data_IF_306689994826
#
_entry.id   IF_306689994826
#
_cell.length_a   1.000
_cell.length_b   1.000
_cell.length_c   1.000
_cell.angle_alpha   90.00
_cell.angle_beta   90.00
_cell.angle_gamma   90.00
#
_symmetry.space_group_name_H-M   'P 1'
#
loop_
_entity.id
_entity.type
_entity.pdbx_description
1 polymer ?
#
# COMPACT_ATOMS: atom_id res chain seq x y z
N UNK A 1 -5.60 -1.30 5.82
CA UNK A 1 -4.27 -1.73 6.65
C UNK A 1 -4.26 -0.89 7.77
N UNK A 2 -3.57 0.60 7.58
CA UNK A 2 -3.57 1.25 8.98
C UNK A 2 -4.67 1.52 10.04
N UNK A 3 -5.63 1.22 9.96
CA UNK A 3 -6.77 1.34 10.25
C UNK A 3 -6.90 0.39 11.32
N UNK A 4 -6.53 -1.00 10.71
CA UNK A 4 -6.88 -2.00 11.62
C UNK A 4 -5.46 -2.34 12.79
N UNK A 5 -4.41 -1.67 12.62
CA UNK A 5 -3.20 -2.02 13.73
C UNK A 5 -2.65 -3.41 13.62
N UNK A 6 -2.66 -3.54 14.91
CA UNK A 6 -2.44 -4.82 15.36
C UNK A 6 -3.03 -6.01 15.97
N UNK A 7 -3.46 -7.17 15.23
CA UNK A 7 -4.23 -7.85 15.69
C UNK A 7 -3.28 -9.13 15.39
N UNK A 8 -3.33 -10.48 16.35
CA UNK A 8 -3.14 -11.62 16.43
C UNK A 8 -3.51 -12.66 15.18
N UNK A 9 -4.70 -11.92 14.75
CA UNK A 9 -5.32 -13.11 14.11
C UNK A 9 -5.57 -12.25 12.21
N UNK A 10 -4.74 -13.39 11.41
CA UNK A 10 -5.20 -13.33 10.08
C UNK A 10 -5.86 -13.46 9.04
N UNK A 11 -6.33 -13.21 7.81
CA UNK A 11 -6.04 -12.08 7.16
C UNK A 11 -7.38 -11.27 8.11
N UNK A 12 -7.10 -9.82 8.14
CA UNK A 12 -8.05 -8.65 9.13
C UNK A 12 -8.96 -8.59 8.24
N UNK A 13 -10.12 -8.83 9.28
CA UNK A 13 -11.90 -8.74 8.31
C UNK A 13 -12.53 -7.21 8.80
N UNK A 14 -13.02 -7.00 7.73
CA UNK A 14 -13.90 -5.45 7.75
C UNK A 14 -14.68 -5.42 9.27
N UNK A 15 -14.95 -6.36 10.07
CA UNK A 15 -15.52 -6.46 11.36
C UNK A 15 -14.66 -6.65 13.01
N UNK A 16 -13.33 -6.55 12.49
CA UNK A 16 -12.03 -6.34 13.15
C UNK A 16 -12.34 -4.97 13.70
N UNK A 17 -12.16 -5.08 15.03
CA UNK A 17 -11.55 -3.54 15.65
C UNK A 17 -10.88 -2.92 15.20
N UNK A 18 -10.85 -1.70 14.87
CA UNK A 18 -10.07 -0.62 14.37
C UNK A 18 -8.67 -0.18 15.94
N UNK A 19 -7.63 -1.03 15.85
CA UNK A 19 -6.69 -0.47 16.61
C UNK A 19 -5.51 0.15 15.86
N UNK A 20 -6.16 1.62 15.45
CA UNK A 20 -4.71 2.03 14.83
C UNK A 20 -3.39 2.28 15.59
N UNK A 21 -2.38 2.34 15.22
CA UNK A 21 -0.98 2.28 15.90
C UNK A 21 -0.54 3.71 15.31
N UNK A 22 -0.72 4.21 14.53
CA UNK A 22 -0.26 5.96 13.77
C UNK A 22 -1.26 6.64 13.53
N UNK A 23 -0.38 7.91 12.93
CA UNK A 23 -1.54 9.33 13.03
C UNK A 23 -2.36 9.02 11.83
N UNK A 24 -1.62 8.01 10.83
CA UNK A 24 -2.30 7.65 9.38
C UNK A 24 -3.77 7.02 9.87
N UNK A 25 -3.50 5.98 10.16
CA UNK A 25 -4.20 4.88 10.81
C UNK A 25 -5.69 5.55 11.56
N UNK A 26 -5.04 6.29 12.50
CA UNK A 26 -5.99 7.47 13.64
C UNK A 26 -6.44 7.95 12.88
N UNK A 27 -6.46 9.18 11.89
CA UNK A 27 -6.73 10.21 10.78
C UNK A 27 -7.81 9.38 9.55
N UNK A 28 -7.56 7.97 8.95
CA UNK A 28 -8.68 7.10 8.13
C UNK A 28 -9.42 6.72 9.32
N UNK A 29 -9.49 5.92 10.29
CA UNK A 29 -10.48 5.69 11.36
C UNK A 29 -11.50 6.22 11.68
N UNK A 30 -10.57 7.87 12.18
CA UNK A 30 -11.48 9.19 12.75
C UNK A 30 -12.46 9.66 11.40
N UNK A 31 -11.66 9.43 9.97
CA UNK A 31 -12.52 9.72 8.48
C UNK A 31 -13.82 8.95 8.73
N UNK A 32 -13.47 7.76 8.78
CA UNK A 32 -14.87 6.64 8.60
C UNK A 32 -15.84 7.00 9.38
N UNK A 33 -15.71 7.05 11.06
CA UNK A 33 -16.73 7.56 11.94
C UNK A 33 -17.38 9.14 11.23
N UNK A 34 -16.49 9.88 11.27
CA UNK A 34 -16.91 10.99 10.79
C UNK A 34 -17.91 10.79 9.52
N UNK A 35 -17.41 10.30 8.57
CA UNK A 35 -18.64 10.19 7.41
C UNK A 35 -19.48 9.52 7.84
N UNK A 36 -19.91 8.36 8.53
CA UNK A 36 -21.04 7.25 8.89
C UNK A 36 -21.89 8.86 9.63
N UNK A 37 -21.17 8.67 10.84
CA UNK A 37 -21.94 10.23 11.70
C UNK A 37 -22.88 11.18 10.59
N UNK A 38 -22.26 11.66 9.51
CA UNK A 38 -22.71 12.80 8.97
C UNK A 38 -23.97 12.53 7.81
N UNK A 39 -23.86 11.24 7.30
CA UNK A 39 -24.16 10.42 6.18
C UNK A 39 -25.51 10.21 6.97
N UNK A 40 -25.58 8.87 8.31
CA UNK A 40 -27.16 8.73 9.10
C UNK A 40 -27.35 10.33 9.67
N UNK A 41 -26.93 10.75 9.92
CA UNK A 41 -27.85 12.29 10.11
C UNK A 41 -28.59 13.00 9.19
N UNK A 42 -28.10 13.11 8.15
CA UNK A 42 -28.08 13.36 7.18
C UNK A 42 -29.08 12.58 5.93
N UNK A 43 -29.31 10.94 5.80
CA UNK A 43 -30.28 10.59 5.33
C UNK A 43 -29.42 10.11 4.33
N UNK A 44 -28.23 10.23 4.10
CA UNK A 44 -27.40 9.88 2.91
C UNK A 44 -26.61 8.70 2.85
N UNK A 45 -26.63 8.30 1.88
CA UNK A 45 -26.03 6.57 1.66
C UNK A 45 -24.46 6.63 1.19
N UNK A 46 -23.96 5.83 1.84
CA UNK A 46 -22.74 5.47 1.68
C UNK A 46 -21.86 3.78 1.77
N UNK A 47 -20.64 4.11 1.24
CA UNK A 47 -20.23 3.04 1.44
C UNK A 47 -18.55 2.97 1.89
N UNK A 48 -17.79 2.73 1.92
CA UNK A 48 -16.06 2.09 2.32
C UNK A 48 -15.57 1.62 1.92
N UNK A 49 -14.40 1.76 0.76
CA UNK A 49 -13.18 1.12 0.11
C UNK A 49 -12.30 1.23 1.26
N UNK A 50 -11.48 -0.23 1.40
CA UNK A 50 -10.97 -0.16 1.98
C UNK A 50 -9.32 -0.84 1.30
N UNK A 51 -8.87 -0.04 0.08
CA UNK A 51 -8.42 -0.64 -0.51
C UNK A 51 -6.56 -0.60 -0.10
N UNK A 52 -5.93 -1.87 -0.11
CA UNK A 52 -4.31 -1.98 0.40
C UNK A 52 -3.31 -2.55 -0.78
N UNK A 53 -2.27 -1.13 -0.54
CA UNK A 53 -0.84 -1.31 -1.05
C UNK A 53 -1.25 -1.08 -2.50
N UNK A 54 -2.28 -0.18 -3.39
CA UNK A 54 -2.53 -0.06 -4.64
C UNK A 54 -1.22 0.27 -5.51
N UNK A 55 -0.62 -0.44 -6.48
CA UNK A 55 0.36 -0.07 -7.30
C UNK A 55 -0.13 -0.03 -8.92
N UNK A 56 1.19 -0.31 -9.43
CA UNK A 56 0.27 0.32 -10.84
C UNK A 56 1.47 1.71 -11.72
N UNK A 57 1.02 1.69 -13.07
CA UNK A 57 0.78 2.36 -14.00
C UNK A 57 0.32 3.76 -13.31
N UNK A 58 0.68 5.07 -13.53
CA UNK A 58 0.35 6.20 -13.17
C UNK A 58 0.49 7.04 -11.27
N UNK A 59 1.08 6.03 -11.04
CA UNK A 59 1.81 6.41 -9.37
C UNK A 59 2.65 7.08 -9.20
N UNK A 60 2.89 7.87 -8.48
CA UNK A 60 3.97 8.87 -8.24
C UNK A 60 5.06 8.33 -7.86
N UNK A 61 6.00 8.19 -8.57
CA UNK A 61 7.39 7.04 -8.29
C UNK A 61 8.59 7.86 -8.31
N UNK A 62 8.51 9.39 -8.06
CA UNK A 62 9.14 10.36 -7.29
C UNK A 62 9.12 10.88 -6.03
N UNK A 63 8.59 9.95 -5.57
CA UNK A 63 7.72 10.77 -3.87
C UNK A 63 8.58 9.75 -2.86
N UNK A 64 9.55 10.03 -2.37
CA UNK A 64 10.37 9.53 -1.37
C UNK A 64 9.16 8.95 0.24
N UNK A 65 7.72 9.41 0.35
CA UNK A 65 7.06 9.30 1.44
C UNK A 65 6.34 7.79 0.96
N UNK A 66 6.26 7.47 -0.41
CA UNK A 66 4.89 7.08 -1.11
C UNK A 66 5.88 5.31 -1.52
N UNK A 67 4.61 4.78 -2.18
CA UNK A 67 4.67 2.73 -2.07
C UNK A 67 5.97 2.47 -2.34
N UNK A 68 6.70 1.21 -1.88
CA UNK A 68 7.92 0.96 -1.44
C UNK A 68 7.74 0.53 -3.43
N UNK A 69 7.47 -0.64 -4.01
CA UNK A 69 7.54 -0.62 -4.81
C UNK A 69 7.84 0.34 -5.79
N UNK A 70 7.05 1.13 -6.40
CA UNK A 70 7.11 2.34 -7.28
C UNK A 70 9.50 3.24 -6.80
N UNK A 71 9.01 3.30 -5.49
CA UNK A 71 10.67 3.98 -5.07
C UNK A 71 11.62 2.99 -5.95
N UNK A 72 11.63 1.29 -5.10
CA UNK A 72 12.32 0.55 -5.96
C UNK A 72 12.93 0.52 -7.19
N UNK A 73 11.73 0.78 -7.90
CA UNK A 73 11.59 0.92 -9.51
C UNK A 73 12.37 1.31 -9.77
N UNK A 74 12.15 2.73 -9.50
CA UNK A 74 12.84 4.12 -9.91
C UNK A 74 13.71 4.41 -9.88
N UNK A 75 14.57 4.19 -7.79
CA UNK A 75 16.01 4.01 -7.93
C UNK A 75 16.57 2.66 -8.78
N UNK A 76 16.22 1.57 -8.73
CA UNK A 76 16.98 0.64 -9.55
C UNK A 76 17.21 0.39 -10.81
N UNK A 77 16.41 1.18 -11.91
CA UNK A 77 16.42 2.05 -13.15
C UNK A 77 17.01 2.80 -13.60
N UNK A 78 17.28 3.61 -12.18
CA UNK A 78 18.84 4.43 -12.43
C UNK A 78 20.30 3.83 -11.45
N UNK A 79 20.15 2.41 -11.54
CA UNK A 79 21.28 2.19 -11.01
C UNK A 79 21.66 1.98 -9.87
N UNK A 80 20.75 2.63 -9.13
CA UNK A 80 20.93 2.85 -7.30
C UNK A 80 20.15 1.44 -6.95
N UNK A 81 20.72 1.05 -5.58
CA UNK A 81 20.23 -0.11 -4.81
C UNK A 81 19.30 0.36 -3.87
N UNK A 82 18.15 -0.76 -3.64
CA UNK A 82 17.12 -0.06 -3.24
C UNK A 82 17.47 -0.38 -1.69
N UNK A 83 16.57 0.34 -0.69
CA UNK A 83 16.63 0.60 0.39
C UNK A 83 15.58 -0.20 1.31
N UNK A 84 15.84 -1.21 2.22
CA UNK A 84 15.26 -1.67 2.78
C UNK A 84 15.22 -1.53 4.47
N UNK A 85 14.17 -1.13 5.40
CA UNK A 85 14.18 -0.94 6.49
C UNK A 85 13.92 -2.74 7.28
N UNK A 86 14.60 -2.54 8.61
CA UNK A 86 14.76 -3.65 9.12
C UNK A 86 15.29 -4.86 8.22
N UNK A 87 14.32 -6.14 8.41
CA UNK A 87 15.46 -7.66 8.09
C UNK A 87 14.67 -7.75 6.60
N UNK A 88 13.69 -6.95 6.17
CA UNK A 88 13.30 -7.44 5.13
C UNK A 88 11.87 -8.23 4.70
N UNK A 89 11.79 -8.98 5.82
CA UNK A 89 10.77 -10.19 6.14
C UNK A 89 8.93 -9.68 6.31
N UNK A 90 8.83 -8.17 6.61
CA UNK A 90 8.02 -8.17 6.33
C UNK A 90 6.93 -8.08 5.55
N UNK A 91 5.64 -8.54 5.72
CA UNK A 91 4.77 -9.07 4.52
C UNK A 91 3.90 -8.42 4.39
N UNK A 92 3.93 -7.82 2.77
CA UNK A 92 2.36 -7.28 2.22
C UNK A 92 2.22 -8.13 0.88
N UNK A 93 0.67 -7.93 0.84
CA UNK A 93 -0.29 -7.98 -0.61
C UNK A 93 -0.10 -6.76 -1.33
N UNK A 94 0.14 -6.65 -2.68
CA UNK A 94 0.15 -5.45 -3.49
C UNK A 94 -1.65 -5.84 -4.37
N UNK A 95 -2.12 -4.85 -4.48
CA UNK A 95 -2.82 -4.90 -4.87
C UNK A 95 -2.79 -3.49 -6.19
N UNK A 96 -2.72 -4.31 -7.65
CA UNK A 96 -3.24 -3.57 -8.89
C UNK A 96 -4.49 -2.88 -9.27
N UNK A 97 -3.98 -1.78 -9.81
CA UNK A 97 -4.74 -0.61 -9.94
C UNK A 97 -6.40 -1.25 -10.82
N UNK A 98 -5.81 -1.68 -11.78
CA UNK A 98 -7.20 -2.11 -12.75
C UNK A 98 -8.25 -2.81 -11.69
N UNK A 99 -7.57 -4.20 -11.03
CA UNK A 99 -8.26 -4.72 -9.88
C UNK A 99 -9.19 -4.03 -8.65
N UNK A 100 -8.27 -2.80 -8.23
CA UNK A 100 -9.08 -1.73 -7.68
C UNK A 100 -9.95 -1.07 -8.39
N UNK A 101 -10.06 -0.71 -9.43
CA UNK A 101 -10.56 0.34 -9.78
C UNK A 101 -11.87 -0.51 -10.20
N UNK A 102 -11.82 -2.20 -10.53
CA UNK A 102 -13.31 -2.89 -10.77
C UNK A 102 -14.06 -2.47 -9.38
N UNK A 103 -13.14 -2.86 -8.14
CA UNK A 103 -14.16 -2.87 -7.29
C UNK A 103 -14.72 -1.45 -6.77
N UNK A 104 -13.88 -0.12 -6.98
CA UNK A 104 -14.12 1.43 -6.49
C UNK A 104 -15.42 1.46 -7.51
N UNK A 105 -15.76 1.08 -8.89
CA UNK A 105 -17.36 0.95 -9.79
C UNK A 105 -17.87 0.56 -9.24
N UNK A 106 -17.41 -1.16 -9.17
CA UNK A 106 -19.21 -1.30 -8.35
C UNK A 106 -19.20 -1.10 -7.06
N UNK A 107 -18.77 -0.59 -6.06
CA UNK A 107 -19.14 0.28 -4.81
C UNK A 107 -19.84 1.61 -5.35
N UNK A 108 -20.01 2.30 -6.31
CA UNK A 108 -20.03 3.24 -6.58
C UNK A 108 -21.79 3.31 -7.37
N UNK A 109 -22.11 2.11 -7.60
CA UNK A 109 -23.05 1.92 -8.23
C UNK A 109 -23.55 1.06 -8.22
N UNK A 110 -24.17 0.13 -7.32
CA UNK A 110 -24.51 -1.34 -6.78
C UNK A 110 -25.18 -1.16 -5.63
N UNK A 111 -26.10 -1.47 -5.60
CA UNK A 111 -27.40 -1.08 -4.28
C UNK A 111 -26.95 -1.56 -3.02
N UNK A 112 -26.85 -3.11 -3.03
CA UNK A 112 -26.13 -4.43 -2.30
C UNK A 112 -25.19 -3.73 -1.40
N UNK A 113 -24.84 -3.02 -1.45
CA UNK A 113 -23.28 -2.51 -0.98
C UNK A 113 -23.41 -1.44 0.15
N UNK A 114 -24.69 -0.32 0.18
CA UNK A 114 -25.16 0.28 0.87
C UNK A 114 -24.79 -0.06 2.05
N UNK A 115 -23.90 1.20 2.90
CA UNK A 115 -23.34 1.03 4.62
C UNK A 115 -22.40 0.20 5.05
N UNK A 116 -21.82 -0.75 3.74
CA UNK A 116 -20.61 -2.17 3.91
C UNK A 116 -19.21 -0.84 3.93
N UNK A 117 -18.81 -1.57 4.65
CA UNK A 117 -17.03 -1.28 4.63
C UNK A 117 -16.46 -2.71 3.54
N UNK A 118 -15.79 -2.77 3.17
CA UNK A 118 -15.13 -3.32 2.43
C UNK A 118 -13.86 -3.30 1.62
N UNK A 119 -12.71 -4.35 2.35
CA UNK A 119 -11.44 -4.85 1.64
C UNK A 119 -11.69 -4.74 0.36
N UNK A 120 -10.39 -4.13 -0.53
CA UNK A 120 -10.31 -4.49 -1.75
C UNK A 120 -8.65 -4.81 -1.92
N UNK A 121 -8.21 -6.24 -2.40
CA UNK A 121 -6.50 -6.84 -2.89
C UNK A 121 -7.14 -8.00 -2.27
N UNK A 122 -5.70 -8.46 -3.22
CA UNK A 122 -5.10 -9.75 -2.97
C UNK A 122 -5.30 -10.24 -1.60
N UNK A 123 -5.51 -11.93 -1.06
CA UNK A 123 -5.18 -12.08 0.29
C UNK A 123 -4.80 -13.49 -0.36
N UNK A 124 -4.75 -14.33 -1.32
CA UNK A 124 -4.20 -15.44 -1.75
C UNK A 124 -2.38 -15.41 -1.93
N UNK A 125 -1.82 -14.26 -2.63
CA UNK A 125 -0.43 -13.86 -2.63
C UNK A 125 -0.15 -12.09 -1.28
N UNK A 126 1.14 -13.02 -1.06
CA UNK A 126 1.74 -11.95 -0.14
C UNK A 126 3.41 -12.17 -0.15
N UNK A 127 4.04 -11.47 -0.10
CA UNK A 127 5.50 -11.79 -0.53
C UNK A 127 6.30 -10.67 0.54
N UNK A 128 7.89 -11.07 0.86
CA UNK A 128 8.38 -10.33 1.50
C UNK A 128 8.94 -8.54 0.84
N UNK A 129 9.21 -7.76 1.64
CA UNK A 129 9.77 -6.72 1.09
C UNK A 129 10.98 -7.60 0.34
N UNK A 130 11.81 -8.51 0.90
CA UNK A 130 13.18 -8.84 0.01
C UNK A 130 12.39 -9.47 -1.12
N UNK A 131 11.25 -9.93 -1.11
CA UNK A 131 10.84 -11.27 -2.46
C UNK A 131 10.51 -9.70 -3.36
N UNK A 132 10.05 -8.74 -3.25
CA UNK A 132 9.43 -7.63 -3.86
C UNK A 132 10.93 -6.87 -4.39
N UNK A 133 12.08 -6.97 -4.06
CA UNK A 133 13.20 -6.27 -3.76
C UNK A 133 14.05 -6.94 -5.28
N UNK A 134 13.85 -8.61 -5.21
CA UNK A 134 14.18 -9.42 -5.88
C UNK A 134 13.51 -9.48 -7.30
N UNK A 135 12.52 -9.34 -7.22
CA UNK A 135 11.22 -9.45 -8.67
C UNK A 135 11.68 -7.60 -8.78
N UNK A 136 11.67 -6.86 -8.15
CA UNK A 136 12.03 -5.71 -9.23
C UNK A 136 13.72 -5.76 -9.43
N UNK A 137 14.64 -5.83 -8.99
CA UNK A 137 15.98 -6.11 -9.44
C UNK A 137 16.24 -7.18 -11.07
N UNK A 138 15.27 -8.15 -11.14
CA UNK A 138 15.53 -9.09 -12.13
C UNK A 138 14.72 -8.22 -13.12
N UNK A 139 13.36 -7.38 -13.03
CA UNK A 139 13.13 -6.74 -14.13
C UNK A 139 13.43 -5.94 -14.18
N UNK A 140 14.25 -4.94 -13.53
CA UNK A 140 15.08 -3.93 -13.98
C UNK A 140 16.32 -4.16 -14.48
N UNK A 141 16.99 -5.68 -14.34
CA UNK A 141 18.18 -5.85 -14.80
C UNK A 141 19.56 -6.09 -13.88
N UNK A 142 18.92 -5.12 -12.89
CA UNK A 142 19.89 -4.47 -11.56
C UNK A 142 20.74 -5.89 -11.09
N UNK A 143 21.87 -6.11 -10.96
CA UNK A 143 22.75 -6.72 -9.81
C UNK A 143 22.19 -6.32 -8.43
N UNK A 144 21.57 -7.27 -7.66
CA UNK A 144 20.79 -7.20 -6.03
C UNK A 144 22.00 -6.78 -5.01
N UNK A 145 22.22 -5.54 -4.23
CA UNK A 145 23.10 -5.31 -3.23
C UNK A 145 22.41 -4.82 -2.15
N UNK A 146 21.01 -5.09 -1.60
CA UNK A 146 20.35 -3.97 -0.82
C UNK A 146 20.97 -4.09 0.16
N UNK A 147 20.67 -1.86 0.35
CA UNK A 147 20.62 -1.49 1.67
C UNK A 147 19.89 -1.61 3.04
N UNK A 148 20.61 -2.31 3.81
CA UNK A 148 19.77 -2.01 4.97
C UNK A 148 20.18 -1.36 5.98
N UNK A 149 18.41 -0.36 6.28
CA UNK A 149 18.70 0.40 7.67
C UNK A 149 17.63 -0.15 8.62
N UNK A 150 17.67 0.65 9.68
CA UNK A 150 17.40 0.13 11.16
C UNK A 150 15.77 0.17 10.89
N UNK A 151 14.94 -0.24 11.57
CA UNK A 151 13.73 -0.50 11.50
C UNK A 151 12.81 0.61 11.71
N UNK A 152 11.63 1.23 11.14
CA UNK A 152 10.79 2.02 11.12
C UNK A 152 9.98 1.84 12.72
N UNK A 153 9.84 2.21 13.26
CA UNK A 153 8.34 2.64 14.84
C UNK A 153 7.39 2.17 14.08
N UNK A 154 6.87 0.83 15.08
CA UNK A 154 5.73 0.49 14.80
C UNK A 154 5.21 0.36 13.55
N UNK A 155 6.06 -0.70 12.60
CA UNK A 155 5.76 -1.11 11.38
C UNK A 155 4.99 -2.63 11.94
N UNK A 156 3.83 -2.33 10.79
CA UNK A 156 3.53 -4.03 10.92
C UNK A 156 4.12 -5.00 10.50
N UNK A 157 4.46 -6.18 10.85
CA UNK A 157 5.63 -7.29 10.45
C UNK A 157 4.93 -7.87 9.18
N UNK A 158 3.39 -8.49 9.30
CA UNK A 158 2.45 -8.97 8.09
C UNK A 158 1.16 -7.84 8.11
N UNK A 159 0.77 -7.73 6.69
CA UNK A 159 -0.22 -6.97 6.89
C UNK A 159 -0.90 -7.33 5.58
N UNK A 160 -2.17 -8.51 6.04
CA UNK A 160 -2.72 -9.37 5.07
C UNK A 160 -4.45 -8.86 5.16
N UNK A 161 -5.02 -8.07 3.97
CA UNK A 161 -6.89 -8.10 4.62
C UNK A 161 -7.48 -9.60 3.82
N UNK A 162 -8.67 -9.63 4.41
CA UNK A 162 -9.38 -11.16 3.68
C UNK A 162 -10.19 -9.83 2.72
N UNK A 163 -10.22 -10.64 1.48
CA UNK A 163 -11.03 -9.69 0.10
C UNK A 163 -12.32 -11.04 0.04
N UNK A 164 -12.69 -11.70 1.12
CA UNK A 164 -13.88 -12.68 1.15
C UNK A 164 -15.10 -11.63 0.26
N UNK A 165 -15.61 -10.89 1.13
CA UNK A 165 -16.04 -9.88 1.06
C UNK A 165 -16.54 -9.21 0.19
N UNK A 166 -15.31 -8.71 -0.43
CA UNK A 166 -15.20 -8.21 -1.91
C UNK A 166 -15.56 -9.19 -2.90
N UNK A 167 -14.90 -10.51 -2.65
CA UNK A 167 -15.51 -11.75 -3.58
C UNK A 167 -16.99 -11.72 -3.62
N UNK A 168 -18.00 -11.71 -2.54
CA UNK A 168 -18.94 -11.95 -2.44
C UNK A 168 -19.73 -11.25 -3.01
N UNK A 169 -19.76 -9.76 -2.29
CA UNK A 169 -20.40 -8.72 -2.90
C UNK A 169 -20.14 -8.31 -4.53
N UNK A 170 -18.96 -8.10 -4.68
CA UNK A 170 -18.42 -7.22 -5.50
C UNK A 170 -17.87 -8.25 -6.95
N UNK A 171 -17.95 -9.84 -6.76
CA UNK A 171 -17.62 -10.41 -7.55
C UNK A 171 -16.17 -10.76 -8.09
N UNK A 172 -14.85 -9.99 -6.95
CA UNK A 172 -13.36 -9.28 -7.32
C UNK A 172 -12.92 -10.40 -7.43
N UNK A 173 -12.00 -10.59 -8.29
CA UNK A 173 -10.96 -11.56 -8.32
C UNK A 173 -9.90 -10.78 -9.27
N UNK A 174 -8.79 -11.51 -8.22
CA UNK A 174 -6.97 -10.99 -8.64
C UNK A 174 -6.92 -11.40 -9.64
N UNK A 175 -6.76 -10.75 -11.19
CA UNK A 175 -6.04 -10.35 -11.85
C UNK A 175 -5.13 -10.07 -12.67
N UNK A 176 -4.07 -9.45 -11.66
CA UNK A 176 -2.70 -9.49 -11.58
C UNK A 176 -2.23 -9.43 -10.52
N UNK A 177 -0.58 -10.73 -10.59
CA UNK A 177 -0.28 -10.75 -9.49
C UNK A 177 1.00 -9.96 -9.69
N UNK A 178 1.88 -9.80 -8.21
CA UNK A 178 2.97 -8.95 -7.80
C UNK A 178 4.05 -9.12 -8.44
N UNK A 179 4.17 -9.96 -9.43
CA UNK A 179 5.21 -9.48 -10.45
C UNK A 179 4.82 -9.23 -11.83
N UNK A 180 3.95 -9.74 -12.41
CA UNK A 180 3.03 -8.69 -13.14
C UNK A 180 2.99 -7.54 -12.97
N UNK A 181 3.07 -6.58 -11.80
CA UNK A 181 2.86 -5.28 -11.43
C UNK A 181 4.01 -4.99 -11.38
N UNK A 182 4.96 -5.56 -10.78
CA UNK A 182 6.18 -5.03 -11.18
C UNK A 182 6.74 -4.60 -12.33
N UNK A 183 6.20 -5.72 -13.46
CA UNK A 183 7.18 -5.75 -14.86
C UNK A 183 6.26 -4.46 -15.21
N UNK A 184 4.45 -4.64 -15.38
CA UNK A 184 3.79 -2.87 -15.63
C UNK A 184 4.03 -1.79 -15.21
N UNK A 185 4.20 -1.88 -13.79
CA UNK A 185 5.31 -0.41 -13.45
C UNK A 185 6.08 -0.36 -13.86
N UNK A 186 7.10 -0.92 -13.99
CA UNK A 186 8.41 -1.03 -14.55
C UNK A 186 8.62 -0.39 -15.78
N UNK A 187 7.67 -0.82 -16.91
CA UNK A 187 7.82 -0.48 -18.23
C UNK A 187 7.02 1.00 -17.96
N UNK A 188 6.11 0.97 -17.23
CA UNK A 188 5.17 2.59 -17.00
C UNK A 188 6.41 4.05 -16.68
N UNK A 189 7.26 3.47 -15.66
CA UNK A 189 8.50 4.15 -15.43
C UNK A 189 9.81 4.59 -16.85
N UNK A 190 9.97 3.80 -17.36
CA UNK A 190 11.14 3.13 -18.25
C UNK A 190 10.45 4.14 -19.77
N UNK A 191 8.75 4.45 -20.18
CA UNK A 191 8.56 4.67 -20.93
C UNK A 191 7.85 6.32 -20.73
N UNK A 192 8.30 7.22 -19.52
CA UNK A 192 8.22 7.92 -18.71
C UNK A 192 9.75 8.66 -18.57
N UNK A 193 10.59 7.89 -17.90
CA UNK A 193 11.64 8.20 -17.47
C UNK A 193 12.08 8.12 -16.07
N UNK A 194 13.27 7.87 -15.30
CA UNK A 194 13.29 8.04 -14.39
C UNK A 194 13.43 9.40 -13.80
N UNK A 195 13.44 10.01 -12.56
CA UNK A 195 13.19 10.73 -11.76
C UNK A 195 13.75 10.71 -10.66
N UNK A 196 14.45 11.99 -9.89
CA UNK A 196 14.99 12.09 -8.92
C UNK A 196 13.51 12.36 -7.93
N UNK A 197 14.20 12.04 -6.97
CA UNK A 197 12.94 12.20 -5.79
C UNK A 197 12.87 13.82 -5.19
N UNK A 198 11.73 14.11 -5.22
CA UNK A 198 11.19 14.93 -4.38
C UNK A 198 11.04 15.58 -3.15
N UNK A 199 11.17 15.19 -2.38
CA UNK A 199 11.13 15.98 -0.67
C UNK A 199 10.83 16.82 -0.74
N UNK A 200 9.08 16.72 -0.65
CA UNK A 200 8.05 18.35 -0.80
C UNK A 200 7.32 18.16 0.43
N UNK A 201 7.89 17.41 1.67
CA UNK A 201 7.06 18.00 2.94
C UNK A 201 8.27 17.70 4.04
N UNK A 202 8.30 18.77 4.93
CA UNK A 202 9.25 19.30 5.49
C UNK A 202 9.12 18.44 6.58
N UNK A 203 10.21 17.95 7.43
CA UNK A 203 10.06 17.30 8.41
C UNK A 203 10.28 18.19 9.51
N UNK A 204 9.19 18.01 10.38
CA UNK A 204 9.02 19.12 11.68
C UNK A 204 9.83 18.01 12.70
N UNK A 205 9.72 17.28 13.02
CA UNK A 205 10.62 16.39 13.93
C UNK A 205 11.53 15.40 13.49
N UNK A 206 12.74 15.73 14.21
CA UNK A 206 13.79 15.04 13.86
C UNK A 206 14.51 14.36 14.67
N UNK A 207 14.49 13.11 14.89
CA UNK A 207 15.06 12.12 16.17
C UNK A 207 15.39 11.06 15.97
N UNK A 208 15.83 10.56 17.29
CA UNK A 208 15.98 8.62 16.71
C UNK A 208 15.43 8.17 16.22
N UNK A 209 13.82 8.48 16.02
CA UNK A 209 12.68 7.35 15.46
C UNK A 209 12.74 8.12 13.93
N UNK A 210 12.98 9.35 13.42
CA UNK A 210 13.06 9.73 12.37
C UNK A 210 13.53 8.84 11.39
N UNK A 211 12.74 7.90 10.47
CA UNK A 211 13.57 6.74 9.69
C UNK A 211 15.10 7.75 8.73
N UNK A 212 15.54 7.37 8.45
CA UNK A 212 17.23 7.46 7.74
C UNK A 212 16.65 8.38 6.51
N UNK A 213 16.06 7.37 5.66
CA UNK A 213 16.30 7.72 4.17
C UNK A 213 15.37 9.59 4.20
N UNK A 214 14.44 9.68 5.18
CA UNK A 214 13.37 11.18 5.20
C UNK A 214 14.67 12.25 5.70
N UNK A 215 15.43 11.70 7.24
CA UNK A 215 16.19 12.53 7.46
C UNK A 215 17.62 12.91 7.01
N UNK A 216 18.23 12.44 6.09
CA UNK A 216 19.61 12.12 5.60
C UNK A 216 19.03 12.40 3.79
N UNK A 217 17.43 12.54 3.26
CA UNK A 217 17.15 12.12 2.16
C UNK A 217 18.22 11.50 1.21
N UNK A 218 18.35 10.07 1.61
CA UNK A 218 19.33 9.24 0.80
C UNK A 218 18.25 8.29 -0.30
N UNK A 219 17.25 8.22 -0.50
CA UNK A 219 16.45 8.04 -1.75
C UNK A 219 16.55 9.08 -3.01
#
# INVERSE_FOLDING_TARGET
>A
MARYGHHDEMPYKEDYECRPQDPYGIAKKAGEDVLKNLCETHGVEYVIAVPHNIVGPRQKYDDPFRNVMSIMLNRMLQGKQPIIYGDGEQRRCFSYIDDCLYCLNALAFQENVVGEVVNIGPDEESCTINDLAEMCANETGLNLDCLYHKDRPQEVKIAVCSSDKARKLLGYKTSTNVRQSVQKTAEYIRNRGTKKFQYHLPLEIINDKTPDTWKNKLI
#
